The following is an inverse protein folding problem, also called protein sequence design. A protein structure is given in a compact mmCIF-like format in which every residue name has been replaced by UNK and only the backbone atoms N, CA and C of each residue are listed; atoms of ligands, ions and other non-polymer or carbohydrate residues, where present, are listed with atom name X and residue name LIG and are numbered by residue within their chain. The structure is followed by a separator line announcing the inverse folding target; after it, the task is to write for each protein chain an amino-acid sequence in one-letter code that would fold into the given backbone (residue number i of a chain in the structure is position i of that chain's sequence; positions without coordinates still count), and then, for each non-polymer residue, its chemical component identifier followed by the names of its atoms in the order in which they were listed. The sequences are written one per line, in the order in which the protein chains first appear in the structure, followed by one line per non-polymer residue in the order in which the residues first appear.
data_IF_449877887722
#
_entry.id   IF_449877887722
#
_cell.length_a   1.000
_cell.length_b   1.000
_cell.length_c   1.000
_cell.angle_alpha   90.00
_cell.angle_beta   90.00
_cell.angle_gamma   90.00
#
_symmetry.space_group_name_H-M   'P 1'
#
loop_
_entity.id
_entity.type
_entity.pdbx_description
1 polymer ?
#
# COMPACT_ATOMS: atom_id res chain seq x y z
N UNK A 1 -15.14 14.90 -4.32
CA UNK A 1 -16.59 14.19 -3.86
C UNK A 1 -17.84 14.93 -3.91
N UNK A 2 -18.76 14.25 -4.56
CA UNK A 2 -20.08 14.98 -5.07
C UNK A 2 -21.20 13.81 -4.09
N UNK A 3 -22.03 14.77 -4.08
CA UNK A 3 -23.50 14.81 -3.35
C UNK A 3 -24.34 14.27 -3.99
N UNK A 4 -24.57 13.55 -4.84
CA UNK A 4 -25.73 13.07 -5.97
C UNK A 4 -27.03 12.83 -5.15
N UNK A 5 -27.20 12.37 -3.60
CA UNK A 5 -28.24 12.50 -2.89
C UNK A 5 -28.19 12.77 -1.88
N UNK A 6 -29.02 13.58 -0.86
CA UNK A 6 -28.76 13.44 0.69
C UNK A 6 -28.38 12.01 1.42
N UNK A 7 -27.30 12.48 2.12
CA UNK A 7 -26.51 10.95 2.41
C UNK A 7 -25.69 10.01 1.65
N UNK A 8 -25.78 10.24 0.34
CA UNK A 8 -25.29 9.59 -0.98
C UNK A 8 -24.42 10.14 -1.45
N UNK A 9 -23.18 9.84 -1.47
CA UNK A 9 -21.58 10.43 -1.52
C UNK A 9 -20.35 9.45 -2.93
N UNK A 10 -20.10 9.83 -3.98
CA UNK A 10 -18.67 9.44 -4.76
C UNK A 10 -17.71 10.02 -4.49
N UNK A 11 -16.83 9.74 -4.31
CA UNK A 11 -15.71 10.51 -4.06
C UNK A 11 -14.55 9.57 -5.44
N UNK A 12 -13.79 10.54 -6.43
CA UNK A 12 -12.81 9.82 -7.39
C UNK A 12 -11.47 10.61 -7.08
N UNK A 13 -10.48 9.88 -7.22
CA UNK A 13 -9.10 10.46 -7.29
C UNK A 13 -8.38 9.68 -7.75
N UNK A 14 -6.92 10.33 -8.81
CA UNK A 14 -6.56 9.88 -9.25
C UNK A 14 -5.03 10.42 -9.08
N UNK A 15 -4.08 9.72 -8.79
CA UNK A 15 -2.37 10.40 -7.97
C UNK A 15 -1.57 9.86 -9.44
N UNK A 16 -0.93 10.46 -9.91
CA UNK A 16 0.18 10.61 -10.69
C UNK A 16 1.71 10.44 -10.11
N UNK A 17 2.01 9.25 -10.76
CA UNK A 17 3.50 9.43 -10.27
C UNK A 17 4.40 10.24 -9.85
N UNK A 18 5.10 9.87 -8.48
CA UNK A 18 5.94 10.71 -7.94
C UNK A 18 7.35 9.90 -8.12
N UNK A 19 8.32 10.22 -8.52
CA UNK A 19 9.47 10.02 -8.94
C UNK A 19 10.57 10.82 -7.71
N UNK A 20 11.43 9.48 -7.20
CA UNK A 20 11.97 9.69 -6.17
C UNK A 20 13.78 9.38 -6.06
N UNK A 21 14.75 10.27 -6.30
CA UNK A 21 16.16 9.86 -6.00
C UNK A 21 16.51 9.46 -5.12
N UNK A 22 17.58 8.69 -4.52
CA UNK A 22 17.85 8.45 -3.27
C UNK A 22 19.24 8.46 -3.90
N UNK A 23 20.33 9.60 -2.82
CA UNK A 23 21.51 9.89 -2.62
C UNK A 23 22.36 9.27 -1.68
N UNK A 24 23.63 8.63 -1.46
CA UNK A 24 24.29 8.19 -0.83
C UNK A 24 25.27 7.27 -0.73
N UNK A 25 26.22 6.99 -0.23
CA UNK A 25 27.82 6.62 -0.12
C UNK A 25 27.46 5.06 0.63
N UNK A 26 27.93 3.83 -0.45
CA UNK A 26 27.78 2.56 -0.50
C UNK A 26 29.43 2.15 0.29
N UNK A 27 29.07 1.50 1.22
CA UNK A 27 30.67 0.60 1.74
C UNK A 27 30.50 -0.66 1.14
N UNK A 28 31.78 -1.20 0.32
CA UNK A 28 31.85 -2.33 -0.41
C UNK A 28 32.73 -3.17 0.68
N UNK A 29 32.18 -4.13 1.74
CA UNK A 29 33.19 -4.90 2.19
C UNK A 29 33.29 -6.36 2.01
N UNK A 30 34.38 -6.61 0.94
CA UNK A 30 34.78 -7.97 0.51
C UNK A 30 35.74 -8.81 1.53
N UNK A 31 35.12 -10.10 1.65
CA UNK A 31 36.37 -10.57 2.32
C UNK A 31 37.65 -11.10 1.48
N UNK A 32 37.66 -10.47 0.65
CA UNK A 32 39.63 -10.32 -0.10
C UNK A 32 39.66 -8.99 -0.75
N UNK A 33 39.30 -7.89 0.00
CA UNK A 33 39.60 -6.68 -0.41
C UNK A 33 40.78 -6.23 0.94
N UNK A 34 41.74 -6.12 1.17
CA UNK A 34 42.61 -5.47 1.95
C UNK A 34 41.33 -3.71 2.13
N UNK A 35 42.36 -3.20 3.62
CA UNK A 35 41.54 -1.92 3.86
C UNK A 35 41.51 -0.71 3.00
N UNK A 36 43.04 -0.66 2.23
CA UNK A 36 43.67 0.37 0.96
C UNK A 36 42.66 -0.06 -0.34
N UNK A 37 42.08 -0.99 0.17
CA UNK A 37 40.92 -1.50 -1.35
C UNK A 37 39.37 -0.90 -1.16
N UNK A 38 39.27 -0.84 0.40
CA UNK A 38 37.60 -0.21 0.62
C UNK A 38 37.21 1.08 -0.12
N UNK A 39 36.71 0.55 -1.04
CA UNK A 39 35.47 1.95 -1.71
C UNK A 39 34.29 2.13 -1.06
N UNK A 40 34.59 3.27 -1.32
CA UNK A 40 32.79 3.95 -0.91
C UNK A 40 32.31 4.68 -1.76
N UNK A 41 31.94 4.54 -3.27
CA UNK A 41 31.14 4.87 -4.28
C UNK A 41 30.04 5.80 -3.92
N UNK A 42 30.18 6.83 -4.39
CA UNK A 42 28.26 7.24 -4.21
C UNK A 42 27.74 6.28 -5.31
N UNK A 43 26.37 6.27 -4.63
CA UNK A 43 25.30 5.69 -4.71
C UNK A 43 24.21 6.23 -5.29
N UNK A 44 23.37 6.44 -5.99
CA UNK A 44 22.39 6.71 -6.76
C UNK A 44 21.15 5.73 -6.92
N UNK A 45 19.91 5.74 -6.19
CA UNK A 45 18.58 4.93 -6.38
C UNK A 45 17.47 5.97 -7.17
N UNK A 46 16.83 5.45 -8.21
CA UNK A 46 15.60 6.23 -8.59
C UNK A 46 14.71 5.42 -8.15
N UNK A 47 13.57 5.35 -7.52
CA UNK A 47 12.21 4.80 -7.44
C UNK A 47 10.95 6.07 -7.48
N UNK A 48 10.21 5.06 -8.47
CA UNK A 48 8.90 5.60 -8.63
C UNK A 48 8.10 5.10 -8.06
N UNK A 49 7.06 5.98 -7.43
CA UNK A 49 5.92 5.50 -7.04
C UNK A 49 4.33 5.66 -8.36
N UNK A 50 3.84 4.16 -8.27
CA UNK A 50 3.40 4.11 -9.44
C UNK A 50 1.96 5.10 -9.28
N UNK A 51 1.14 5.37 -10.27
CA UNK A 51 -0.12 5.40 -10.35
C UNK A 51 -0.89 5.13 -9.78
N UNK A 52 -2.35 5.77 -8.76
CA UNK A 52 -2.93 5.66 -8.79
C UNK A 52 -4.87 6.05 -8.99
N UNK A 53 -5.51 5.40 -9.30
CA UNK A 53 -7.00 5.73 -9.55
C UNK A 53 -8.03 5.16 -8.64
N UNK A 54 -8.32 5.79 -7.27
CA UNK A 54 -9.04 5.68 -6.74
C UNK A 54 -10.74 6.11 -6.76
N UNK A 55 -11.44 4.91 -6.51
CA UNK A 55 -13.18 5.81 -6.38
C UNK A 55 -13.59 5.08 -5.22
N UNK A 56 -14.71 5.99 -4.78
CA UNK A 56 -15.27 5.30 -3.30
C UNK A 56 -16.76 5.98 -3.48
N UNK A 57 -16.90 5.44 -2.60
CA UNK A 57 -18.74 5.64 -2.10
C UNK A 57 -19.12 5.61 -0.76
N UNK A 58 -20.29 6.66 -0.40
CA UNK A 58 -20.46 6.55 0.92
C UNK A 58 -22.21 6.50 1.06
N UNK A 59 -22.99 5.48 1.59
CA UNK A 59 -23.94 5.55 1.21
C UNK A 59 -25.02 5.64 3.08
N UNK A 60 -25.08 6.39 3.00
CA UNK A 60 -26.74 6.49 4.45
C UNK A 60 -28.31 5.89 3.92
N UNK A 61 -27.84 4.32 4.12
CA UNK A 61 -29.16 3.44 3.76
C UNK A 61 -30.31 3.62 5.23
N UNK A 62 -29.78 3.83 6.53
CA UNK A 62 -31.37 4.33 7.07
C UNK A 62 -30.63 5.74 8.21
N UNK A 63 -31.33 6.13 9.05
CA UNK A 63 -30.89 6.94 10.04
C UNK A 63 -29.34 6.25 10.89
N UNK A 64 -29.31 4.69 10.87
CA UNK A 64 -28.47 4.21 12.18
C UNK A 64 -27.35 3.73 11.14
N UNK A 65 -27.29 3.52 9.95
CA UNK A 65 -26.33 2.36 9.07
C UNK A 65 -26.16 3.48 8.30
N UNK A 66 -24.84 3.56 7.80
CA UNK A 66 -23.99 4.01 6.44
C UNK A 66 -23.25 2.86 6.66
N UNK A 67 -22.95 2.70 5.19
CA UNK A 67 -22.53 1.85 3.76
C UNK A 67 -21.07 2.69 3.35
N UNK A 68 -19.86 1.88 3.12
CA UNK A 68 -18.79 2.67 2.85
C UNK A 68 -18.30 1.25 1.65
N UNK A 69 -17.96 1.88 0.22
CA UNK A 69 -17.18 0.81 -0.46
C UNK A 69 -16.06 1.54 -1.08
N UNK A 70 -14.61 1.59 -1.56
CA UNK A 70 -13.66 1.97 -2.21
C UNK A 70 -13.07 0.47 -3.08
N UNK A 71 -12.73 1.21 -4.12
CA UNK A 71 -11.94 0.43 -5.10
C UNK A 71 -10.65 1.40 -5.64
N UNK A 72 -9.44 0.79 -5.48
CA UNK A 72 -8.21 1.27 -6.27
C UNK A 72 -7.95 0.65 -7.11
N UNK A 73 -7.26 0.71 -7.79
CA UNK A 73 -6.06 0.29 -8.88
C UNK A 73 -4.80 1.22 -9.14
N UNK A 74 -3.91 0.42 -8.96
CA UNK A 74 -2.43 0.63 -8.83
C UNK A 74 -1.52 0.30 -9.87
N UNK A 75 -1.10 1.05 -10.60
CA UNK A 75 -0.92 1.12 -12.09
C UNK A 75 0.72 0.54 -12.02
N UNK A 76 0.93 -0.60 -11.77
CA UNK A 76 2.38 -0.64 -11.83
C UNK A 76 3.98 -0.16 -12.92
N UNK A 77 3.22 0.18 -14.03
CA UNK A 77 3.75 0.16 -15.08
C UNK A 77 5.02 1.10 -15.09
N UNK A 78 5.26 2.18 -14.23
CA UNK A 78 6.28 2.62 -13.86
C UNK A 78 7.18 2.40 -12.86
N UNK A 79 6.61 1.43 -12.41
CA UNK A 79 7.74 0.35 -10.78
C UNK A 79 8.52 -1.01 -11.29
N UNK A 80 8.18 -1.26 -12.93
CA UNK A 80 8.38 -2.41 -13.40
C UNK A 80 9.76 -2.95 -13.03
N UNK A 81 10.77 -1.45 -12.88
CA UNK A 81 12.60 -1.95 -13.28
C UNK A 81 12.53 -0.64 -11.97
N UNK A 82 13.79 -0.96 -11.42
CA UNK A 82 14.76 -0.29 -10.23
C UNK A 82 16.26 -0.09 -11.03
N UNK A 83 16.99 0.94 -11.14
CA UNK A 83 18.25 1.13 -11.88
C UNK A 83 18.71 1.87 -10.21
N UNK A 84 20.02 0.83 -10.10
CA UNK A 84 21.09 1.19 -8.85
C UNK A 84 22.24 1.53 -9.52
N UNK A 85 22.53 2.81 -9.35
CA UNK A 85 23.78 3.14 -10.51
C UNK A 85 24.98 3.35 -8.89
N UNK A 86 26.08 2.71 -9.05
CA UNK A 86 27.44 3.22 -8.28
C UNK A 86 28.51 3.77 -9.11
N UNK A 87 29.22 4.90 -8.30
CA UNK A 87 30.48 5.29 -9.14
C UNK A 87 31.49 4.04 -9.38
N UNK A 88 31.67 4.16 -10.89
CA UNK A 88 33.17 3.07 -10.55
C UNK A 88 32.48 2.22 -11.24
N UNK A 89 30.99 1.36 -10.98
CA UNK A 89 30.53 0.31 -11.41
C UNK A 89 29.56 0.20 -12.47
N UNK A 90 29.30 -1.22 -12.81
CA UNK A 90 28.19 -1.11 -14.05
C UNK A 90 26.32 -0.58 -13.23
N UNK A 91 25.79 -0.33 -13.54
CA UNK A 91 24.19 -0.09 -13.25
C UNK A 91 24.11 -1.49 -13.12
N UNK A 92 23.01 -1.49 -12.07
CA UNK A 92 22.88 -2.80 -11.87
C UNK A 92 21.21 -2.38 -11.85
N UNK A 93 20.57 -3.28 -12.64
CA UNK A 93 19.14 -3.49 -13.17
C UNK A 93 18.11 -4.36 -12.49
N UNK A 94 17.51 -3.82 -11.65
CA UNK A 94 16.24 -5.00 -11.08
C UNK A 94 15.12 -4.80 -11.80
N UNK A 95 14.71 -6.36 -12.52
CA UNK A 95 13.44 -5.67 -13.38
C UNK A 95 12.30 -6.25 -11.96
N UNK A 96 11.03 -5.69 -12.08
CA UNK A 96 10.56 -6.47 -10.78
C UNK A 96 9.21 -6.85 -11.32
N UNK A 97 8.69 -7.09 -12.23
CA UNK A 97 7.91 -7.85 -13.26
C UNK A 97 6.66 -7.65 -12.60
N UNK A 98 6.35 -6.20 -11.91
CA UNK A 98 5.07 -6.34 -11.16
C UNK A 98 4.12 -5.65 -12.58
N UNK A 99 2.64 -6.27 -11.97
CA UNK A 99 1.75 -6.35 -12.81
C UNK A 99 0.14 -5.12 -12.17
N UNK A 100 -0.21 -4.43 -12.79
CA UNK A 100 -1.41 -3.37 -12.11
C UNK A 100 -2.23 -4.38 -11.11
N UNK A 101 -2.48 -4.09 -10.05
CA UNK A 101 -3.19 -4.63 -8.58
C UNK A 101 -4.29 -3.84 -7.99
N UNK A 102 -5.34 -4.49 -7.97
CA UNK A 102 -6.27 -3.71 -7.26
C UNK A 102 -6.51 -4.25 -6.03
N UNK A 103 -7.29 -2.85 -5.19
CA UNK A 103 -7.70 -3.60 -3.69
C UNK A 103 -9.18 -2.94 -3.67
N UNK A 104 -10.11 -3.89 -2.69
CA UNK A 104 -11.14 -3.47 -2.81
C UNK A 104 -11.40 -3.71 -1.35
N UNK A 105 -12.01 -2.59 -1.16
CA UNK A 105 -12.42 -2.63 0.32
C UNK A 105 -14.05 -2.60 0.47
N UNK A 106 -14.53 -2.52 1.39
CA UNK A 106 -16.13 -2.40 2.06
C UNK A 106 -16.15 -1.70 3.83
N UNK A 107 -17.33 -1.22 3.99
CA UNK A 107 -17.12 -0.60 5.62
C UNK A 107 -18.64 -0.11 5.95
N UNK A 108 -18.85 -0.69 7.03
CA UNK A 108 -20.21 -0.39 7.60
C UNK A 108 -19.81 0.75 9.07
N UNK A 109 -20.76 1.71 9.36
CA UNK A 109 -20.90 2.22 10.34
C UNK A 109 -22.38 2.25 10.93
N UNK A 110 -22.57 1.68 12.36
CA UNK A 110 -23.97 1.39 13.12
C UNK A 110 -24.01 2.42 14.10
N UNK A 111 -24.85 3.01 14.18
CA UNK A 111 -25.23 3.79 15.19
C UNK A 111 -26.54 3.34 15.91
N UNK A 112 -26.19 2.39 16.75
CA UNK A 112 -27.56 1.81 17.80
C UNK A 112 -28.18 2.85 18.57
N UNK A 113 -27.74 4.05 19.05
CA UNK A 113 -28.09 5.30 19.68
C UNK A 113 -27.49 6.22 19.71
N UNK A 114 -27.47 7.71 20.30
CA UNK A 114 -26.64 8.67 19.81
C UNK A 114 -25.27 8.44 20.81
N UNK A 115 -24.89 7.97 21.80
CA UNK A 115 -23.67 7.69 22.08
C UNK A 115 -22.65 6.42 21.75
N UNK A 116 -23.14 5.27 21.02
CA UNK A 116 -22.54 4.58 20.65
C UNK A 116 -22.11 4.24 18.98
N UNK A 117 -21.32 4.91 17.87
CA UNK A 117 -21.27 4.30 16.45
C UNK A 117 -20.19 2.88 16.75
N UNK A 118 -20.71 1.59 15.91
CA UNK A 118 -19.63 0.69 15.44
C UNK A 118 -19.48 0.58 14.59
N UNK A 119 -18.30 0.54 13.80
CA UNK A 119 -17.29 0.67 12.81
C UNK A 119 -16.90 -1.13 12.44
N UNK A 120 -17.28 -1.11 11.24
CA UNK A 120 -16.86 -2.78 10.63
C UNK A 120 -15.98 -2.25 8.96
N UNK A 121 -15.09 -3.79 8.85
CA UNK A 121 -15.05 -2.87 7.51
C UNK A 121 -13.70 -4.21 7.18
N UNK A 122 -13.83 -4.45 6.39
CA UNK A 122 -13.12 -5.66 5.47
C UNK A 122 -12.47 -4.97 3.88
N UNK A 123 -11.22 -5.49 3.48
CA UNK A 123 -11.06 -5.03 2.51
C UNK A 123 -9.57 -6.18 1.75
N UNK A 124 -9.29 -6.12 0.77
CA UNK A 124 -8.70 -7.66 -0.10
C UNK A 124 -7.88 -6.74 -1.03
N UNK A 125 -6.31 -6.90 -1.21
CA UNK A 125 -5.36 -5.92 -1.49
C UNK A 125 -4.54 -7.63 -2.33
N UNK A 126 -4.88 -7.17 -4.19
CA UNK A 126 -4.11 -8.10 -4.63
C UNK A 126 -2.89 -8.36 -5.09
N UNK A 127 -1.88 -9.12 -5.13
CA UNK A 127 -0.67 -9.21 -5.19
C UNK A 127 -0.38 -8.61 -6.55
N UNK A 128 0.51 -7.57 -6.38
CA UNK A 128 1.44 -6.68 -7.89
C UNK A 128 2.09 -7.70 -8.37
N UNK A 129 2.57 -8.77 -8.07
CA UNK A 129 3.56 -9.93 -8.66
C UNK A 129 3.13 -11.24 -8.33
N UNK A 130 4.25 -11.97 -8.95
CA UNK A 130 3.64 -13.36 -9.19
C UNK A 130 4.86 -13.97 -8.09
N UNK A 131 4.56 -15.59 -7.88
CA UNK A 131 5.68 -16.07 -6.98
C UNK A 131 6.79 -16.39 -7.96
N UNK A 132 6.57 -16.26 -8.81
CA UNK A 132 8.43 -16.53 -9.90
C UNK A 132 9.52 -15.76 -9.76
N UNK A 133 8.42 -14.13 -10.13
CA UNK A 133 8.82 -12.56 -9.95
C UNK A 133 9.29 -12.13 -8.64
N UNK A 134 8.59 -12.75 -7.55
CA UNK A 134 9.04 -12.67 -6.23
C UNK A 134 10.14 -12.09 -5.65
N UNK A 135 10.71 -11.22 -5.30
CA UNK A 135 12.27 -10.93 -4.88
C UNK A 135 12.19 -10.74 -3.40
N UNK A 136 12.95 -11.25 -2.76
CA UNK A 136 13.64 -11.24 -1.29
C UNK A 136 13.59 -9.28 -0.17
N UNK A 137 13.92 -8.50 -1.74
CA UNK A 137 13.79 -7.40 -1.25
C UNK A 137 12.56 -6.44 -1.34
N UNK A 138 11.48 -6.98 -1.63
CA UNK A 138 10.05 -6.51 -1.85
C UNK A 138 9.21 -7.53 -1.23
N UNK A 139 8.90 -8.47 -0.11
CA UNK A 139 8.17 -9.84 -0.64
C UNK A 139 6.48 -9.08 0.06
N UNK A 140 6.18 -8.78 -1.36
CA UNK A 140 4.64 -8.12 -1.39
C UNK A 140 3.54 -9.39 -1.77
N UNK A 141 2.61 -9.63 -1.48
CA UNK A 141 1.94 -10.42 -1.72
C UNK A 141 -0.24 -10.00 -1.29
N UNK A 142 -0.86 -10.73 -1.63
CA UNK A 142 -1.86 -10.40 -1.22
C UNK A 142 -2.42 -10.39 0.09
N UNK A 143 -3.21 -9.60 0.57
CA UNK A 143 -3.56 -8.71 1.87
C UNK A 143 -4.98 -9.06 1.94
N UNK A 144 -5.68 -9.62 3.10
CA UNK A 144 -7.11 -9.40 3.29
C UNK A 144 -6.96 -8.99 5.14
N UNK A 145 -7.81 -8.07 5.35
CA UNK A 145 -7.95 -7.27 6.36
C UNK A 145 -9.26 -7.10 6.69
N UNK A 146 -9.31 -7.30 8.34
CA UNK A 146 -10.30 -6.90 8.60
C UNK A 146 -10.23 -6.38 9.81
N UNK A 147 -11.56 -5.67 10.03
CA UNK A 147 -11.62 -4.32 11.04
C UNK A 147 -12.67 -3.99 11.68
N UNK A 148 -12.99 -3.81 12.68
CA UNK A 148 -13.79 -3.41 13.67
C UNK A 148 -13.52 -2.23 14.92
N UNK A 149 -14.17 -1.59 14.97
CA UNK A 149 -14.45 -0.09 16.06
C UNK A 149 -15.21 0.07 16.47
N UNK A 150 -15.02 0.78 17.43
CA UNK A 150 -16.24 2.15 18.26
C UNK A 150 -16.00 3.28 18.83
N UNK A 151 -17.24 3.61 18.98
CA UNK A 151 -17.05 5.21 19.00
C UNK A 151 -17.76 5.37 20.34
N UNK A 152 -17.65 5.73 21.19
CA UNK A 152 -17.98 6.37 22.39
C UNK A 152 -18.50 7.51 23.25
N UNK A 153 -19.37 8.64 22.94
CA UNK A 153 -19.81 9.53 22.59
C UNK A 153 -19.99 9.80 24.36
N UNK A 154 -19.27 10.66 25.29
CA UNK A 154 -19.55 10.55 26.34
C UNK A 154 -20.50 12.26 26.91
N UNK A 155 -19.91 12.57 26.06
CA UNK A 155 -20.54 13.97 26.13
C UNK A 155 -20.47 14.67 24.44
N UNK A 156 -20.70 16.17 24.33
CA UNK A 156 -20.95 16.71 23.03
C UNK A 156 -19.34 17.29 22.70
N UNK A 157 -18.15 17.20 23.82
CA UNK A 157 -17.16 17.66 23.22
C UNK A 157 -15.89 16.39 23.79
N UNK A 158 -16.37 15.07 24.12
CA UNK A 158 -15.33 13.94 24.77
C UNK A 158 -15.97 12.78 24.00
N UNK A 159 -15.39 12.05 23.28
CA UNK A 159 -15.66 11.07 22.35
C UNK A 159 -14.33 9.92 23.04
N UNK A 160 -14.34 8.79 22.87
CA UNK A 160 -13.28 7.43 23.28
C UNK A 160 -13.40 6.99 21.97
N UNK A 161 -12.25 6.64 21.09
CA UNK A 161 -12.32 5.98 20.05
C UNK A 161 -11.68 4.12 20.30
N UNK A 162 -12.30 3.04 20.35
CA UNK A 162 -10.86 2.35 20.47
C UNK A 162 -11.20 1.11 18.70
N UNK A 163 -10.05 0.70 18.69
CA UNK A 163 -10.41 -0.13 16.69
C UNK A 163 -9.21 -1.37 17.01
N UNK A 164 -9.85 -2.28 16.59
CA UNK A 164 -8.75 -3.61 16.09
C UNK A 164 -8.60 -3.82 14.67
N UNK A 165 -7.58 -4.58 14.52
CA UNK A 165 -7.37 -5.07 12.77
C UNK A 165 -6.81 -6.03 12.81
N UNK A 166 -7.31 -7.42 12.08
CA UNK A 166 -6.20 -8.09 12.04
C UNK A 166 -6.05 -8.47 10.29
N UNK A 167 -4.70 -8.44 9.76
CA UNK A 167 -4.49 -8.63 8.80
C UNK A 167 -3.75 -10.17 8.24
N UNK A 168 -4.33 -10.70 7.37
CA UNK A 168 -3.79 -11.96 6.77
C UNK A 168 -2.98 -11.79 5.69
N UNK A 169 -1.79 -11.81 5.29
CA UNK A 169 -0.79 -11.86 3.94
C UNK A 169 -0.74 -13.15 3.65
N UNK A 170 -0.87 -13.60 2.31
CA UNK A 170 -0.24 -14.36 1.45
C UNK A 170 0.74 -15.32 2.52
N UNK A 171 1.08 -16.35 1.82
CA UNK A 171 2.18 -17.16 1.84
C UNK A 171 3.42 -16.97 1.32
N UNK A 172 3.44 -15.71 0.58
CA UNK A 172 4.88 -14.80 0.06
C UNK A 172 5.72 -16.35 -0.35
N UNK A 173 5.23 -16.66 -1.29
CA UNK A 173 6.14 -17.85 -1.71
C UNK A 173 7.32 -17.00 -2.74
N UNK A 174 8.08 -17.98 -3.17
CA UNK A 174 9.50 -17.08 -3.97
C UNK A 174 9.77 -18.65 -4.41
N UNK A 175 9.57 -18.73 -6.04
CA UNK A 175 9.45 -19.58 -6.93
C UNK A 175 10.82 -19.39 -7.31
N UNK A 176 11.95 -19.00 -7.56
CA UNK A 176 12.89 -18.51 -8.08
C UNK A 176 13.49 -20.41 -8.97
N UNK A 177 13.25 -19.93 -10.20
CA UNK A 177 13.70 -21.61 -11.05
C UNK A 177 15.22 -21.33 -10.67
N UNK A 178 16.13 -22.21 -10.05
CA UNK A 178 17.48 -22.00 -10.30
C UNK A 178 18.05 -22.30 -11.55
N UNK A 179 18.23 -21.42 -12.11
CA UNK A 179 18.86 -21.57 -13.67
C UNK A 179 20.46 -21.65 -14.02
#
# INVERSE_FOLDING_TARGET
TYEFRPGHRLGMVYRHTSNFTFEGDATINGQLLSDEERQTPHMTLDWNMPDRFVVSGSHQTTDKLRLYWDFERVFFDTFERTDLRMDGYPTVRIDRNFKDANRYALGAEYSPNERWTLQFGASFDESPVDDEDRMPDIPVDEITKIMTGAIYQRTKNFHVHGYAAIEFFGDNKIEQLAS
#
